data_IF_472680810568
#
_entry.id   IF_472680810568
#
_cell.length_a   1.000
_cell.length_b   1.000
_cell.length_c   1.000
_cell.angle_alpha   90.00
_cell.angle_beta   90.00
_cell.angle_gamma   90.00
#
_symmetry.space_group_name_H-M   'P 1'
#
loop_
_entity.id
_entity.type
_entity.pdbx_description
1 polymer ?
#
# COMPACT_ATOMS: atom_id res chain seq x y z
N UNK A 1 0.45 30.21 -55.47
CA UNK A 1 1.60 30.31 -53.92
C UNK A 1 0.96 29.36 -53.37
N UNK A 2 1.40 28.22 -53.53
CA UNK A 2 0.86 26.69 -52.43
C UNK A 2 1.33 26.83 -51.60
N UNK A 3 -0.17 27.01 -50.64
CA UNK A 3 0.28 26.87 -48.79
C UNK A 3 0.67 25.30 -48.53
N UNK A 4 1.75 25.37 -48.04
CA UNK A 4 2.25 24.46 -47.09
C UNK A 4 1.29 24.04 -46.42
N UNK A 5 1.58 22.66 -46.45
CA UNK A 5 0.63 22.26 -44.72
C UNK A 5 1.04 22.41 -43.00
N UNK A 6 0.51 22.67 -42.61
CA UNK A 6 0.72 23.34 -41.36
C UNK A 6 1.62 22.22 -40.46
N UNK A 7 3.04 21.50 -40.12
CA UNK A 7 3.29 20.70 -39.81
C UNK A 7 2.17 20.50 -37.78
N UNK A 8 1.31 20.19 -37.66
CA UNK A 8 0.67 19.41 -36.52
C UNK A 8 1.78 18.87 -35.95
N UNK A 9 2.30 19.77 -34.85
CA UNK A 9 3.29 19.43 -33.61
C UNK A 9 2.85 18.54 -33.09
N UNK A 10 2.96 17.23 -32.84
CA UNK A 10 2.62 16.38 -31.98
C UNK A 10 2.66 16.58 -30.22
N UNK A 11 1.27 16.80 -29.46
CA UNK A 11 1.11 17.13 -28.92
C UNK A 11 1.89 16.61 -27.50
N UNK A 12 2.75 17.58 -26.96
CA UNK A 12 3.41 16.79 -26.13
C UNK A 12 3.14 16.18 -25.08
N UNK A 13 3.51 14.76 -24.74
CA UNK A 13 3.60 14.06 -24.23
C UNK A 13 2.75 14.47 -22.40
N UNK A 14 2.07 14.06 -22.30
CA UNK A 14 1.59 14.45 -20.57
C UNK A 14 2.42 14.02 -19.70
N UNK A 15 3.69 15.17 -18.99
CA UNK A 15 4.61 14.57 -17.70
C UNK A 15 3.78 13.18 -16.68
N UNK A 16 2.70 13.65 -16.44
CA UNK A 16 2.06 13.28 -15.25
C UNK A 16 1.56 11.10 -15.89
N UNK A 17 1.66 11.35 -16.72
CA UNK A 17 0.72 10.38 -17.71
C UNK A 17 2.03 9.18 -18.77
N UNK A 18 2.77 10.02 -18.26
CA UNK A 18 4.39 8.80 -18.89
C UNK A 18 4.82 8.06 -17.76
N UNK A 19 5.55 6.96 -17.96
CA UNK A 19 6.36 6.04 -17.39
C UNK A 19 7.52 6.74 -16.58
N UNK A 20 7.61 6.23 -15.39
CA UNK A 20 8.70 6.18 -14.64
C UNK A 20 9.37 5.64 -13.55
N UNK A 21 10.51 5.26 -13.88
CA UNK A 21 11.12 4.44 -12.81
C UNK A 21 11.50 4.93 -11.32
N UNK A 22 11.16 4.23 -10.75
CA UNK A 22 10.94 4.54 -8.89
C UNK A 22 11.89 3.52 -8.48
N UNK A 23 13.37 3.68 -8.32
CA UNK A 23 14.24 2.79 -7.97
C UNK A 23 14.14 0.95 -9.04
N UNK A 24 13.56 0.24 -8.13
CA UNK A 24 13.20 -1.08 -8.34
C UNK A 24 12.08 -1.01 -9.49
N UNK A 25 11.07 -0.11 -8.89
CA UNK A 25 9.70 -0.08 -9.74
C UNK A 25 9.65 0.54 -11.04
N UNK A 26 9.19 0.21 -12.04
CA UNK A 26 8.65 0.66 -12.93
C UNK A 26 7.12 0.81 -13.11
N UNK A 27 6.96 1.97 -13.11
CA UNK A 27 5.36 2.68 -12.51
C UNK A 27 5.06 2.79 -14.91
N UNK A 28 3.88 2.82 -15.02
CA UNK A 28 3.23 3.12 -15.98
C UNK A 28 2.66 4.59 -16.18
N UNK A 29 2.38 5.43 -15.15
CA UNK A 29 2.27 6.63 -14.88
C UNK A 29 2.55 7.01 -13.64
N UNK A 30 2.05 8.29 -13.17
CA UNK A 30 3.24 8.95 -12.23
C UNK A 30 2.12 9.34 -11.25
N UNK A 31 0.44 8.77 -11.27
CA UNK A 31 -0.62 8.91 -10.44
C UNK A 31 -0.76 7.61 -9.10
N UNK A 32 -0.45 8.08 -8.44
CA UNK A 32 -0.47 7.30 -7.29
C UNK A 32 -1.79 7.34 -6.19
N UNK A 33 -1.78 6.36 -5.36
CA UNK A 33 -2.68 6.34 -4.65
C UNK A 33 -2.43 6.66 -2.88
N UNK A 34 -2.23 7.45 -2.14
CA UNK A 34 -2.18 7.84 -1.62
C UNK A 34 -2.47 7.27 -0.31
N UNK A 35 -2.13 6.81 1.09
CA UNK A 35 -2.47 5.91 2.00
C UNK A 35 -3.76 6.75 2.49
N UNK A 36 -5.10 6.18 2.57
CA UNK A 36 -5.99 6.78 3.26
C UNK A 36 -6.70 5.63 4.10
N UNK A 37 -6.40 6.63 5.23
CA UNK A 37 -7.46 5.65 6.53
C UNK A 37 -8.89 5.80 6.47
N UNK A 38 -9.47 4.69 6.26
CA UNK A 38 -10.82 4.13 6.47
C UNK A 38 -11.93 4.22 7.15
N UNK A 39 -10.74 3.26 8.51
CA UNK A 39 -11.73 2.51 9.23
C UNK A 39 -12.80 1.58 9.09
N UNK A 40 -12.98 0.83 8.28
CA UNK A 40 -13.50 -0.16 7.45
C UNK A 40 -13.05 -1.41 8.29
N UNK A 41 -12.02 -2.06 9.00
CA UNK A 41 -11.99 -3.34 9.21
C UNK A 41 -12.17 -3.67 11.20
N UNK A 42 -12.81 -4.04 10.82
CA UNK A 42 -13.80 -5.00 12.34
C UNK A 42 -12.86 -5.32 13.16
N UNK A 43 -12.60 -5.10 14.07
CA UNK A 43 -11.59 -6.04 14.99
C UNK A 43 -10.11 -5.78 14.32
N UNK A 44 -9.91 -5.00 13.83
CA UNK A 44 -8.30 -4.51 13.07
C UNK A 44 -8.33 -5.54 12.22
N UNK A 45 -9.32 -6.39 11.87
CA UNK A 45 -8.93 -7.39 10.61
C UNK A 45 -9.59 -6.19 9.31
N UNK A 46 -9.15 -6.52 8.09
CA UNK A 46 -9.50 -6.58 6.81
C UNK A 46 -10.33 -7.12 6.42
N UNK A 47 -11.06 -6.32 5.69
CA UNK A 47 -12.61 -6.78 4.88
C UNK A 47 -12.61 -7.16 3.81
N UNK A 48 -13.64 -8.05 3.22
CA UNK A 48 -13.76 -8.66 1.97
C UNK A 48 -13.86 -7.44 0.80
N UNK A 49 -14.84 -6.00 1.36
CA UNK A 49 -14.81 -5.19 0.70
C UNK A 49 -13.55 -4.23 0.34
N UNK A 50 -12.72 -4.40 1.21
CA UNK A 50 -11.26 -3.74 0.73
C UNK A 50 -10.89 -4.26 -0.38
N UNK A 51 -10.79 -5.61 -0.88
CA UNK A 51 -10.36 -6.04 -2.47
C UNK A 51 -10.93 -5.74 -3.37
N UNK A 52 -12.26 -4.95 -3.02
CA UNK A 52 -13.11 -4.56 -3.83
C UNK A 52 -12.94 -2.95 -4.60
N UNK A 53 -12.80 -2.28 -2.76
CA UNK A 53 -12.19 -0.55 -3.11
C UNK A 53 -10.82 -0.77 -3.62
N UNK A 54 -9.89 -1.35 -3.35
CA UNK A 54 -8.55 -0.92 -4.26
C UNK A 54 -8.39 -1.86 -5.49
N UNK A 55 -8.80 -2.70 -5.80
CA UNK A 55 -9.30 -3.13 -6.90
C UNK A 55 -10.09 -2.23 -8.22
N UNK A 56 -10.90 -1.42 -7.83
CA UNK A 56 -11.66 -0.36 -8.41
C UNK A 56 -10.40 0.83 -9.05
N UNK A 57 -9.45 1.15 -7.75
CA UNK A 57 -8.40 2.09 -7.73
C UNK A 57 -7.08 1.54 -8.57
N UNK A 58 -6.74 0.64 -9.01
CA UNK A 58 -5.85 -0.20 -9.13
C UNK A 58 -5.91 -0.47 -11.06
N UNK A 59 -4.93 0.73 -11.61
CA UNK A 59 -4.75 0.69 -12.75
C UNK A 59 -3.22 -0.28 -13.43
N UNK A 60 -3.07 -0.73 -14.30
CA UNK A 60 -1.88 -1.55 -14.83
C UNK A 60 -0.45 -1.08 -14.74
N UNK A 61 0.24 -1.18 -14.05
CA UNK A 61 1.99 -0.62 -13.60
C UNK A 61 1.53 0.60 -12.44
N UNK A 62 0.31 1.28 -12.02
CA UNK A 62 -0.12 2.17 -11.27
C UNK A 62 0.36 1.64 -9.34
N UNK A 63 0.61 2.59 -8.59
CA UNK A 63 1.55 2.28 -7.40
C UNK A 63 0.22 3.02 -6.31
N UNK A 64 -0.02 1.76 -5.43
CA UNK A 64 -1.14 2.09 -4.35
C UNK A 64 -0.38 1.66 -3.41
N UNK A 65 -0.94 2.67 -2.43
CA UNK A 65 -0.23 2.66 -0.70
C UNK A 65 -1.27 2.42 0.08
N UNK A 66 -1.90 1.39 0.41
CA UNK A 66 -2.68 0.92 1.47
C UNK A 66 -3.40 2.09 2.78
N UNK A 67 -3.88 1.89 3.27
CA UNK A 67 -4.67 2.37 4.40
C UNK A 67 -3.62 2.21 5.45
N UNK A 68 -3.69 3.26 6.43
CA UNK A 68 -2.62 3.00 7.69
C UNK A 68 -3.01 1.29 8.79
N UNK A 69 -1.56 0.89 8.32
CA UNK A 69 -1.88 -1.06 9.00
C UNK A 69 -0.84 -0.89 10.22
N UNK A 70 -1.56 -1.49 11.30
CA UNK A 70 -1.06 -1.31 12.40
C UNK A 70 0.14 -2.68 12.66
N UNK A 71 0.91 -2.11 13.59
CA UNK A 71 1.83 -3.47 13.69
C UNK A 71 1.82 -3.83 15.10
N UNK A 72 0.97 -3.70 15.91
CA UNK A 72 0.60 -4.37 17.33
C UNK A 72 -0.65 -3.69 17.68
N UNK A 73 -0.94 -4.21 18.98
CA UNK A 73 -2.29 -4.15 19.21
C UNK A 73 -1.77 -2.86 20.38
N UNK A 74 -0.48 -2.37 20.68
CA UNK A 74 -0.44 -1.14 21.16
C UNK A 74 -0.07 0.41 19.82
N UNK A 75 0.03 0.00 18.57
CA UNK A 75 0.28 0.91 17.75
C UNK A 75 -0.99 1.67 17.47
N UNK A 76 -2.46 1.33 17.82
CA UNK A 76 -3.40 1.71 17.72
C UNK A 76 -3.96 2.85 18.08
N UNK A 77 -4.26 3.70 17.05
CA UNK A 77 -5.05 5.14 17.13
C UNK A 77 -6.46 5.42 17.39
N UNK A 78 -6.37 4.83 16.21
CA UNK A 78 -8.28 4.87 15.32
C UNK A 78 -8.84 3.74 15.00
N UNK A 79 -10.45 3.56 15.59
CA UNK A 79 -11.10 2.65 15.69
C UNK A 79 -11.25 2.15 14.22
N UNK A 80 -11.47 0.37 14.02
CA UNK A 80 -11.54 0.10 12.48
C UNK A 80 -10.27 0.23 11.53
N UNK A 81 -8.77 0.19 12.31
CA UNK A 81 -7.50 0.46 11.15
C UNK A 81 -7.31 -1.05 11.02
N UNK A 82 -6.54 -1.71 9.65
CA UNK A 82 -6.32 -2.61 9.85
C UNK A 82 -5.12 -2.59 10.59
N UNK A 83 -4.78 -4.14 11.01
CA UNK A 83 -3.84 -4.55 11.29
C UNK A 83 -2.74 -5.58 10.50
N UNK A 84 -1.46 -5.62 10.75
CA UNK A 84 -0.81 -7.14 10.33
C UNK A 84 0.01 -7.94 11.29
N UNK A 85 0.09 -7.53 12.26
CA UNK A 85 0.42 -8.48 13.20
C UNK A 85 -0.09 -9.58 13.92
N UNK A 86 -1.26 -10.41 13.24
CA UNK A 86 -2.26 -11.69 13.96
C UNK A 86 -2.07 -12.28 12.45
N UNK A 87 -2.28 -13.87 12.70
CA UNK A 87 -2.02 -14.39 11.39
C UNK A 87 -3.57 -14.42 10.60
N UNK A 88 -4.12 -14.23 11.57
CA UNK A 88 -6.04 -14.00 10.78
C UNK A 88 -5.69 -12.27 10.07
N UNK A 89 -5.23 -11.56 10.55
CA UNK A 89 -4.94 -10.35 9.82
C UNK A 89 -4.14 -10.49 8.31
N UNK A 90 -3.04 -11.11 8.45
CA UNK A 90 -2.30 -11.81 7.32
C UNK A 90 -3.37 -12.18 6.42
N UNK A 91 -3.91 -13.66 6.81
CA UNK A 91 -4.87 -14.13 5.61
C UNK A 91 -5.83 -13.42 5.33
N UNK A 92 -6.24 -12.09 5.68
CA UNK A 92 -7.13 -11.07 5.21
C UNK A 92 -6.69 -10.34 4.32
N UNK A 93 -5.47 -9.59 4.35
CA UNK A 93 -4.73 -9.08 3.29
C UNK A 93 -4.37 -9.79 2.19
N UNK A 94 -4.28 -11.00 2.29
CA UNK A 94 -3.63 -12.04 0.66
C UNK A 94 -4.90 -11.79 -0.31
N UNK A 95 -6.64 -12.30 0.37
CA UNK A 95 -7.18 -11.79 -1.08
C UNK A 95 -7.03 -10.41 -1.48
N UNK A 96 -6.77 -9.47 -0.72
CA UNK A 96 -6.63 -7.77 -1.33
C UNK A 96 -6.15 -7.36 -1.85
N UNK A 97 -4.65 -8.23 -1.66
CA UNK A 97 -2.65 -7.94 -2.42
C UNK A 97 -3.78 -8.56 -4.12
N UNK A 98 -4.18 -9.53 -3.51
CA UNK A 98 -3.94 -10.53 -5.05
C UNK A 98 -5.06 -10.12 -5.79
N UNK A 99 -6.32 -9.40 -5.79
CA UNK A 99 -7.15 -8.52 -6.24
C UNK A 99 -6.53 -7.57 -7.35
N UNK A 100 -5.42 -6.29 -6.20
CA UNK A 100 -4.69 -5.38 -6.96
C UNK A 100 -3.42 -5.79 -7.53
N UNK A 101 -3.04 -7.20 -7.27
CA UNK A 101 -2.05 -7.67 -8.44
C UNK A 101 -2.69 -8.47 -9.51
N UNK A 102 -3.93 -8.74 -9.56
CA UNK A 102 -4.53 -9.37 -10.89
C UNK A 102 -4.42 -8.01 -11.69
N UNK A 103 -4.67 -6.82 -11.66
CA UNK A 103 -5.38 -5.60 -12.40
C UNK A 103 -3.76 -5.37 -12.61
N UNK A 104 -2.56 -5.68 -12.52
CA UNK A 104 -1.13 -5.28 -12.67
C UNK A 104 -0.25 -4.20 -11.64
N UNK A 105 -1.16 -3.65 -10.72
CA UNK A 105 -0.55 -2.71 -10.21
C UNK A 105 0.27 -3.27 -8.76
N UNK A 106 1.24 -2.25 -8.72
CA UNK A 106 1.56 -1.94 -7.38
C UNK A 106 0.64 -2.09 -5.99
N UNK A 107 1.17 -2.73 -4.93
CA UNK A 107 0.55 -2.43 -3.66
C UNK A 107 1.52 -2.48 -2.62
N UNK A 108 1.29 -1.72 -1.66
CA UNK A 108 2.18 -1.72 -0.14
C UNK A 108 1.56 -1.23 0.95
N UNK A 109 1.60 -1.56 2.01
CA UNK A 109 1.04 -1.71 2.93
C UNK A 109 2.18 -0.53 3.36
N UNK A 110 1.02 0.51 4.34
CA UNK A 110 1.51 1.91 5.17
C UNK A 110 1.35 1.08 6.58
N UNK A 111 2.68 0.89 6.74
CA UNK A 111 3.41 0.40 8.44
C UNK A 111 2.95 1.83 9.43
N UNK A 112 2.07 1.63 10.02
CA UNK A 112 1.61 2.51 11.06
C UNK A 112 1.80 2.31 12.46
N UNK A 113 1.87 3.49 13.24
CA UNK A 113 1.96 3.27 14.77
C UNK A 113 1.90 4.76 15.29
N UNK A 114 0.57 4.99 15.92
CA UNK A 114 -0.01 6.25 16.12
C UNK A 114 1.39 7.28 17.26
N UNK A 115 1.74 6.48 18.27
CA UNK A 115 2.60 7.16 19.49
C UNK A 115 1.36 7.61 20.37
N UNK A 116 1.26 9.18 20.65
CA UNK A 116 0.79 9.86 21.78
C UNK A 116 -0.84 9.97 21.58
N UNK A 117 -1.04 9.52 20.11
CA UNK A 117 -2.25 9.70 20.19
C UNK A 117 -2.91 7.95 20.31
N UNK A 118 -2.49 7.01 20.29
CA UNK A 118 -3.01 5.44 20.89
C UNK A 118 -3.83 5.63 22.15
N UNK A 119 -5.03 4.76 21.69
CA UNK A 119 -6.80 5.07 22.71
C UNK A 119 -5.81 3.59 23.65
N UNK A 120 -5.25 2.46 23.34
CA UNK A 120 -5.27 2.00 24.64
C UNK A 120 -4.27 1.97 25.89
N UNK A 121 -4.97 1.72 26.96
CA UNK A 121 -4.59 2.58 28.36
C UNK A 121 -3.61 2.21 28.88
N UNK A 122 -2.60 2.34 28.35
CA UNK A 122 -1.37 1.83 29.08
C UNK A 122 -0.26 3.00 28.95
N UNK A 123 0.02 3.25 30.38
CA UNK A 123 0.77 4.40 30.62
C UNK A 123 2.21 4.16 29.84
N UNK A 124 2.30 5.23 29.50
CA UNK A 124 3.98 5.79 29.28
C UNK A 124 4.74 4.53 28.70
N UNK A 125 5.50 4.33 27.48
CA UNK A 125 6.29 3.87 26.59
C UNK A 125 7.05 4.95 25.94
N UNK A 126 7.77 5.83 26.17
CA UNK A 126 8.41 6.78 25.03
C UNK A 126 9.64 6.22 24.99
N UNK A 127 9.89 6.20 23.52
CA UNK A 127 10.91 5.10 22.52
C UNK A 127 10.71 3.89 22.28
N UNK A 128 10.91 3.71 21.06
CA UNK A 128 11.99 3.52 19.96
C UNK A 128 11.97 4.27 18.27
N UNK A 129 12.62 5.01 17.91
CA UNK A 129 12.43 6.49 16.77
C UNK A 129 12.95 5.08 15.88
N UNK A 130 12.90 5.12 14.56
CA UNK A 130 13.33 5.01 13.18
C UNK A 130 14.09 4.35 12.78
N UNK A 131 14.50 3.30 12.17
CA UNK A 131 15.35 2.22 11.13
C UNK A 131 15.51 1.59 11.14
N UNK A 132 14.59 0.34 10.13
CA UNK A 132 15.23 -0.72 9.30
C UNK A 132 14.73 -0.32 7.91
N UNK A 133 15.73 0.47 7.12
CA UNK A 133 15.92 -0.15 5.88
C UNK A 133 16.17 -1.25 5.42
N UNK A 134 15.09 -1.75 4.27
CA UNK A 134 15.42 -3.06 3.90
C UNK A 134 14.77 -4.45 4.07
N UNK A 135 13.25 -4.72 4.53
CA UNK A 135 12.70 -6.23 3.47
C UNK A 135 11.81 -5.44 2.88
N UNK A 136 11.64 -5.57 1.24
CA UNK A 136 11.06 -5.43 0.49
C UNK A 136 9.70 -6.39 0.61
N UNK A 137 8.74 -6.09 1.76
CA UNK A 137 7.70 -7.32 1.71
C UNK A 137 6.85 -7.54 0.60
N UNK A 138 7.56 -7.71 -0.66
CA UNK A 138 6.55 -7.83 -1.71
C UNK A 138 5.80 -8.75 -1.51
N UNK A 139 4.29 -9.11 -1.21
CA UNK A 139 3.72 -10.08 -1.08
C UNK A 139 3.19 -10.39 -2.16
N UNK A 140 4.45 -11.15 -2.84
CA UNK A 140 4.33 -12.02 -4.17
C UNK A 140 3.53 -13.21 -3.69
N UNK A 141 2.88 -13.57 -4.05
CA UNK A 141 1.81 -14.97 -4.06
C UNK A 141 2.53 -16.38 -4.33
N UNK A 142 3.60 -15.95 -5.31
CA UNK A 142 4.72 -16.95 -5.91
C UNK A 142 5.94 -17.51 -4.83
N UNK A 143 6.18 -16.86 -4.01
CA UNK A 143 7.20 -17.32 -3.14
C UNK A 143 7.20 -17.39 -1.37
N UNK A 144 6.31 -18.36 -0.75
CA UNK A 144 5.89 -18.55 0.56
C UNK A 144 7.20 -19.37 1.25
N UNK A 145 8.57 -19.21 1.04
CA UNK A 145 9.52 -20.28 1.80
C UNK A 145 10.30 -19.84 3.38
N UNK A 146 9.93 -18.73 3.68
CA UNK A 146 11.20 -17.49 5.00
C UNK A 146 10.43 -17.30 6.19
N UNK A 147 9.07 -17.32 6.21
CA UNK A 147 8.28 -17.10 7.59
C UNK A 147 8.09 -17.41 8.66
N UNK A 148 9.34 -18.60 8.99
CA UNK A 148 9.00 -19.64 10.19
C UNK A 148 10.28 -19.67 10.96
N UNK A 149 11.34 -18.65 10.67
CA UNK A 149 12.28 -19.00 11.98
C UNK A 149 12.84 -17.44 12.14
N UNK A 150 11.99 -16.63 12.49
CA UNK A 150 12.29 -15.71 13.46
C UNK A 150 11.22 -14.77 14.86
N UNK A 151 10.90 -15.76 15.18
CA UNK A 151 10.13 -15.87 16.47
C UNK A 151 10.49 -17.25 17.68
N UNK A 152 11.94 -16.92 17.93
CA UNK A 152 12.38 -17.75 19.19
C UNK A 152 13.79 -17.05 19.21
#
# INVERSE_FOLDING_TARGET
>A
MVHAPAKVAAAAAIPLLTPYKMGQLELSHRVVLAPLTRCRSYGNVPQPHAAVYYSQRATRGGLLIAEATDISPTAQGYPETPGIYTQQQIEAWKPIVDAVHRKGALFFLQIWHVGRVSTTGSSICQIIYLLVVTTWLLIDSKNQRSLCSLID
#
